data_IF_351079057010
#
_entry.id   IF_351079057010
#
_cell.length_a   1.000
_cell.length_b   1.000
_cell.length_c   1.000
_cell.angle_alpha   90.00
_cell.angle_beta   90.00
_cell.angle_gamma   90.00
#
_symmetry.space_group_name_H-M   'P 1'
#
loop_
_entity.id
_entity.type
_entity.pdbx_description
1 polymer ?
#
# COMPACT_ATOMS: atom_id res chain seq x y z
N UNK A 1 21.69 -10.57 -4.43
CA UNK A 1 20.48 -10.76 -3.87
C UNK A 1 19.42 -10.60 -4.86
N UNK A 2 17.92 -11.08 -4.68
CA UNK A 2 16.85 -10.79 -5.42
C UNK A 2 16.73 -9.37 -5.71
N UNK A 3 17.24 -8.53 -5.37
CA UNK A 3 17.56 -7.25 -6.08
C UNK A 3 18.87 -6.41 -5.51
N UNK A 4 19.56 -6.00 -6.86
CA UNK A 4 20.46 -5.15 -6.27
C UNK A 4 20.16 -3.89 -6.46
N UNK A 5 20.94 -3.05 -5.55
CA UNK A 5 20.13 -1.93 -5.59
C UNK A 5 20.28 -1.29 -6.93
N UNK A 6 19.04 -0.38 -7.26
CA UNK A 6 19.28 0.33 -8.34
C UNK A 6 20.40 1.47 -8.11
N UNK A 7 21.24 1.40 -9.09
CA UNK A 7 22.53 1.99 -9.23
C UNK A 7 22.12 3.86 -9.21
N UNK A 8 20.82 4.32 -9.38
CA UNK A 8 20.08 5.69 -9.40
C UNK A 8 19.26 5.75 -8.37
N UNK A 9 18.89 4.82 -7.47
CA UNK A 9 17.89 5.26 -6.53
C UNK A 9 17.49 6.15 -5.57
N UNK A 10 16.28 6.87 -5.91
CA UNK A 10 16.18 8.11 -5.02
C UNK A 10 16.46 7.53 -3.30
N UNK A 11 17.36 7.97 -2.56
CA UNK A 11 16.80 7.24 -1.24
C UNK A 11 15.84 8.45 -0.70
N UNK A 12 15.06 7.94 0.45
CA UNK A 12 14.15 8.49 0.94
C UNK A 12 14.47 9.83 1.73
N UNK A 13 14.29 11.27 1.71
CA UNK A 13 14.45 12.33 2.56
C UNK A 13 14.22 11.69 4.15
N UNK A 14 14.97 12.63 5.20
CA UNK A 14 14.80 12.26 6.70
C UNK A 14 13.55 12.58 7.18
N UNK A 15 12.85 11.94 8.13
CA UNK A 15 11.53 12.43 8.39
C UNK A 15 10.49 11.62 7.92
N UNK A 16 10.82 10.75 6.45
CA UNK A 16 9.85 10.12 6.01
C UNK A 16 8.90 9.30 6.82
N UNK A 17 7.50 8.92 6.95
CA UNK A 17 6.81 7.85 7.02
C UNK A 17 7.77 6.28 7.04
N UNK A 18 7.82 5.42 7.76
CA UNK A 18 7.53 4.28 7.46
C UNK A 18 6.51 3.49 8.00
N UNK A 19 5.67 2.72 6.88
CA UNK A 19 4.59 1.54 7.26
C UNK A 19 4.84 0.27 7.04
N UNK A 20 4.15 -0.99 7.13
CA UNK A 20 4.67 -2.22 7.05
C UNK A 20 3.48 -2.78 6.61
N UNK A 21 3.42 -4.21 5.85
CA UNK A 21 2.35 -5.43 5.89
C UNK A 21 2.80 -6.43 6.53
N UNK A 22 2.06 -7.02 7.29
CA UNK A 22 2.59 -8.65 7.66
C UNK A 22 1.71 -9.27 6.53
N UNK A 23 2.42 -9.91 5.90
CA UNK A 23 1.79 -10.80 4.32
C UNK A 23 1.60 -12.19 5.04
N UNK A 24 0.93 -13.00 4.50
CA UNK A 24 0.46 -14.12 5.11
C UNK A 24 -0.31 -15.21 3.01
N UNK A 25 0.24 -16.26 3.16
CA UNK A 25 -0.33 -16.99 1.95
C UNK A 25 -1.33 -18.38 2.54
N UNK A 26 -2.37 -18.14 1.98
CA UNK A 26 -3.12 -19.05 2.44
C UNK A 26 -3.27 -19.15 4.79
N UNK A 27 -2.68 -20.10 5.14
CA UNK A 27 -2.42 -19.77 6.90
C UNK A 27 -1.11 -19.56 6.71
N UNK A 28 -0.10 -19.79 6.01
CA UNK A 28 1.51 -19.61 6.24
C UNK A 28 1.92 -17.99 6.67
N UNK A 29 2.31 -17.41 7.47
CA UNK A 29 3.26 -16.11 7.44
C UNK A 29 4.13 -16.32 6.84
N UNK A 30 4.41 -15.13 5.67
CA UNK A 30 5.30 -15.01 4.93
C UNK A 30 6.72 -14.43 5.22
N UNK A 31 5.89 -13.43 6.46
CA UNK A 31 6.67 -12.41 6.69
C UNK A 31 6.74 -11.07 6.91
N UNK A 32 7.29 -10.05 7.22
CA UNK A 32 6.62 -8.14 7.30
C UNK A 32 7.67 -7.80 5.94
N UNK A 33 6.49 -7.06 5.08
CA UNK A 33 7.55 -5.70 3.82
C UNK A 33 7.23 -4.29 5.43
N UNK A 34 8.80 -3.74 5.17
CA UNK A 34 8.61 -2.35 5.56
C UNK A 34 8.52 -1.56 4.18
N UNK A 35 8.29 -0.48 4.54
CA UNK A 35 8.10 0.50 3.38
C UNK A 35 8.25 1.82 4.07
N UNK A 36 9.32 2.45 2.99
CA UNK A 36 9.49 4.10 3.84
C UNK A 36 8.41 4.88 2.50
N UNK A 37 7.61 5.96 2.69
CA UNK A 37 6.98 6.79 1.86
C UNK A 37 7.35 8.11 1.49
N UNK A 38 7.88 8.31 0.21
CA UNK A 38 8.06 9.71 -0.07
C UNK A 38 7.21 11.14 0.20
N UNK A 39 6.91 10.90 1.88
CA UNK A 39 5.74 12.22 1.74
C UNK A 39 6.70 13.29 1.56
N UNK A 40 7.85 13.76 1.51
CA UNK A 40 8.94 15.42 1.28
C UNK A 40 8.53 15.16 -0.41
N UNK A 41 8.40 14.21 -1.47
CA UNK A 41 8.16 14.41 -2.72
C UNK A 41 6.69 14.05 -3.05
N UNK A 42 5.80 13.24 -2.54
CA UNK A 42 4.71 13.39 -2.67
C UNK A 42 3.57 13.28 -1.24
N UNK A 43 3.29 14.58 -0.61
CA UNK A 43 2.65 14.38 0.44
C UNK A 43 1.14 14.07 0.45
N UNK A 44 0.91 14.12 -0.86
CA UNK A 44 -1.01 13.77 -0.76
C UNK A 44 -0.89 12.24 -0.89
N UNK A 45 0.02 11.54 -2.12
CA UNK A 45 0.08 10.51 -1.94
C UNK A 45 0.35 9.78 -0.88
N UNK A 46 1.40 9.88 -0.10
CA UNK A 46 2.35 9.56 0.93
C UNK A 46 1.22 8.97 1.82
N UNK A 47 0.54 10.02 2.29
CA UNK A 47 -0.62 10.45 3.06
C UNK A 47 -1.87 9.80 3.18
N UNK A 48 -2.48 9.17 1.83
CA UNK A 48 -3.32 8.35 1.24
C UNK A 48 -2.62 7.03 1.83
N UNK A 49 -1.84 6.38 1.48
CA UNK A 49 -1.26 5.23 1.47
C UNK A 49 -0.78 5.06 2.96
N UNK A 50 -0.24 6.28 4.00
CA UNK A 50 0.06 5.85 5.01
C UNK A 50 -1.24 5.98 5.92
N UNK A 51 -2.37 6.52 5.35
CA UNK A 51 -3.88 6.37 6.71
C UNK A 51 -4.24 5.10 6.08
N UNK A 52 -4.60 4.69 4.46
CA UNK A 52 -4.96 3.64 4.52
C UNK A 52 -4.03 2.02 5.01
N UNK A 53 -2.84 2.43 5.87
CA UNK A 53 -2.16 1.20 6.24
C UNK A 53 -2.41 1.47 7.95
N UNK A 54 -3.53 2.24 8.38
CA UNK A 54 -3.30 2.50 9.47
C UNK A 54 -4.88 2.36 9.62
N UNK A 55 -5.78 2.71 8.83
CA UNK A 55 -6.93 2.40 8.72
C UNK A 55 -7.70 3.51 9.77
N UNK A 56 -6.81 4.85 10.09
CA UNK A 56 -7.75 5.79 11.16
C UNK A 56 -8.59 6.59 10.68
N UNK A 57 -8.76 6.45 8.90
CA UNK A 57 -9.80 7.63 8.41
C UNK A 57 -11.07 6.86 8.80
N UNK A 58 -11.14 5.12 9.11
CA UNK A 58 -12.31 4.91 9.94
C UNK A 58 -13.02 4.03 8.01
N UNK A 59 -14.80 4.73 8.09
CA UNK A 59 -15.32 4.18 6.79
C UNK A 59 -15.48 4.97 5.37
N UNK A 60 -15.18 4.92 4.13
CA UNK A 60 -14.78 5.37 3.20
C UNK A 60 -16.62 5.66 2.58
N UNK A 61 -16.68 6.02 1.34
CA UNK A 61 -18.06 6.52 0.98
C UNK A 61 -18.64 5.18 0.70
N UNK A 62 -18.21 4.76 0.36
CA UNK A 62 -18.41 3.11 -0.44
C UNK A 62 -19.19 2.28 1.17
N UNK A 63 -18.82 2.91 1.59
CA UNK A 63 -19.58 1.75 3.11
C UNK A 63 -18.22 0.90 3.37
N UNK A 64 -17.15 0.42 3.26
CA UNK A 64 -15.66 0.02 3.39
C UNK A 64 -15.13 0.59 4.11
N UNK A 65 -14.43 0.13 5.34
CA UNK A 65 -12.91 0.55 5.82
C UNK A 65 -12.02 0.82 4.91
N UNK A 66 -11.66 2.30 5.18
CA UNK A 66 -10.24 2.72 4.76
C UNK A 66 -8.85 1.77 5.20
N UNK A 67 -8.91 0.71 5.27
CA UNK A 67 -7.80 0.39 5.55
C UNK A 67 -7.24 -1.19 4.76
N UNK A 68 -6.17 -1.18 4.61
CA UNK A 68 -5.76 -2.44 3.72
C UNK A 68 -5.24 -3.86 4.41
N UNK A 69 -5.92 -3.60 5.93
CA UNK A 69 -5.76 -5.17 6.52
C UNK A 69 -7.01 -5.98 6.13
N UNK A 70 -6.32 -7.15 5.76
CA UNK A 70 -7.04 -8.20 5.22
C UNK A 70 -7.48 -8.29 3.38
N UNK A 71 -6.87 -6.78 2.82
CA UNK A 71 -6.56 -6.49 1.65
C UNK A 71 -6.01 -8.11 0.96
N UNK A 72 -5.98 -8.77 -0.54
CA UNK A 72 -5.04 -9.60 -1.13
C UNK A 72 -4.56 -8.81 -1.98
N UNK A 73 -3.05 -9.51 -2.41
CA UNK A 73 -2.82 -9.09 -3.32
C UNK A 73 -3.27 -9.71 -4.74
N UNK A 74 -4.12 -9.38 -5.55
CA UNK A 74 -4.91 -9.63 -6.45
C UNK A 74 -4.29 -10.29 -7.97
N UNK A 75 -3.32 -9.51 -7.87
CA UNK A 75 -2.38 -9.77 -8.82
C UNK A 75 -1.18 -9.85 -8.79
N UNK A 76 -0.24 -10.72 -9.21
CA UNK A 76 1.13 -11.18 -9.23
C UNK A 76 1.30 -11.67 -10.70
N UNK A 77 2.73 -11.26 -11.12
CA UNK A 77 3.42 -11.00 -12.56
C UNK A 77 4.55 -11.27 -12.23
N UNK A 78 5.00 -12.25 -12.46
CA UNK A 78 6.09 -13.29 -12.20
C UNK A 78 7.25 -12.34 -13.08
N UNK A 79 8.53 -11.96 -12.15
CA UNK A 79 9.45 -10.86 -12.85
C UNK A 79 9.01 -9.55 -13.25
N UNK A 80 7.67 -9.26 -12.97
CA UNK A 80 7.22 -8.12 -13.24
C UNK A 80 7.08 -7.45 -11.68
N UNK A 81 5.75 -7.69 -11.06
CA UNK A 81 5.33 -6.99 -9.53
C UNK A 81 4.57 -7.77 -9.43
N UNK A 82 3.82 -7.20 -8.27
CA UNK A 82 2.61 -7.81 -7.18
C UNK A 82 1.88 -6.50 -7.36
N UNK A 83 0.37 -6.71 -7.37
CA UNK A 83 -0.55 -5.31 -7.11
C UNK A 83 -1.28 -6.09 -6.13
N UNK A 84 -2.27 -5.29 -5.43
CA UNK A 84 -3.08 -5.44 -4.53
C UNK A 84 -3.83 -3.35 -3.96
N UNK A 85 -4.39 -3.82 -2.81
CA UNK A 85 -4.94 -2.50 -2.61
C UNK A 85 -6.19 -2.35 -2.94
N UNK A 86 -6.96 -3.00 -3.46
CA UNK A 86 -8.32 -3.42 -3.23
C UNK A 86 -8.98 -3.93 -2.67
N UNK A 87 -9.41 -2.91 -1.49
CA UNK A 87 -10.09 -3.40 0.08
C UNK A 87 -11.72 -3.90 -0.67
N UNK A 88 -12.58 -3.42 -1.71
CA UNK A 88 -13.55 -3.13 -1.68
C UNK A 88 -14.35 -4.71 -2.69
N UNK A 89 -13.54 -4.63 -3.72
CA UNK A 89 -14.10 -5.63 -4.36
C UNK A 89 -12.45 -7.11 -4.60
N UNK A 90 -11.87 -6.37 -4.10
CA UNK A 90 -10.70 -7.52 -4.22
C UNK A 90 -10.52 -8.10 -5.53
N UNK A 91 -10.25 -7.52 -6.81
CA UNK A 91 -10.39 -8.00 -8.18
C UNK A 91 -9.66 -7.11 -8.98
N UNK A 92 -9.04 -5.94 -8.51
CA UNK A 92 -8.64 -5.10 -8.98
C UNK A 92 -9.45 -3.61 -9.77
N UNK A 93 -10.82 -3.87 -9.41
CA UNK A 93 -11.88 -2.71 -9.90
C UNK A 93 -12.54 -1.78 -8.90
N UNK A 94 -12.31 -2.49 -7.96
CA UNK A 94 -12.45 -1.07 -6.90
C UNK A 94 -11.39 -0.58 -6.01
N UNK A 95 -11.72 0.03 -4.94
CA UNK A 95 -10.52 0.66 -3.98
C UNK A 95 -11.16 2.18 -3.79
N UNK A 96 -10.91 2.73 -3.00
CA UNK A 96 -11.25 4.43 -2.51
C UNK A 96 -10.20 5.18 -1.53
N UNK A 97 -9.71 6.33 -2.34
CA UNK A 97 -8.80 6.93 -1.66
C UNK A 97 -9.58 7.73 0.02
N UNK A 98 -8.66 8.07 0.91
CA UNK A 98 -8.97 8.94 1.82
C UNK A 98 -9.74 10.12 1.44
N UNK A 99 -9.67 10.75 0.07
CA UNK A 99 -10.26 11.64 -0.25
C UNK A 99 -11.17 11.50 -1.20
N UNK A 100 -12.25 10.47 -0.86
CA UNK A 100 -13.00 9.92 -1.88
C UNK A 100 -12.73 9.16 -3.04
N UNK A 101 -13.33 9.03 -3.96
CA UNK A 101 -13.41 7.67 -5.23
C UNK A 101 -12.05 7.93 -6.04
N UNK A 102 -11.68 8.86 -6.25
CA UNK A 102 -9.82 9.25 -6.80
C UNK A 102 -9.42 10.86 -6.18
N UNK A 103 -8.05 10.80 -6.37
CA UNK A 103 -7.41 11.66 -6.60
C UNK A 103 -6.65 12.31 -7.32
N UNK A 104 -6.09 13.52 -7.75
CA UNK A 104 -4.75 13.79 -8.18
C UNK A 104 -3.65 14.10 -7.74
#
# INVERSE_FOLDING_TARGET
>A
GLYEEKKDATAPGEGNPHVFFDVKHGDNMLGRIVMCIFADIVPKTAENFRALCTGEKGEGTLGKSLHYKGCTFHRVVKDFMIQGGDFISGDGTGGESIYGEMFD
#
